data_IF_260276777409
#
_entry.id   IF_260276777409
#
_cell.length_a   1.000
_cell.length_b   1.000
_cell.length_c   1.000
_cell.angle_alpha   90.00
_cell.angle_beta   90.00
_cell.angle_gamma   90.00
#
_symmetry.space_group_name_H-M   'P 1'
#
loop_
_entity.id
_entity.type
_entity.pdbx_description
1 polymer ?
#
# COMPACT_ATOMS: atom_id res chain seq x y z
N UNK A 1 2.16 -8.51 15.22
CA UNK A 1 0.83 -8.12 15.81
C UNK A 1 0.29 -9.43 16.97
N UNK A 2 0.34 -9.44 17.89
CA UNK A 2 -0.16 -10.05 19.00
C UNK A 2 -1.10 -10.61 19.22
N UNK A 3 -1.77 -11.58 20.04
CA UNK A 3 -3.17 -11.82 20.14
C UNK A 3 -4.23 -11.01 21.10
N UNK A 4 -3.66 -10.37 21.59
CA UNK A 4 -4.53 -8.97 22.15
C UNK A 4 -4.32 -7.47 21.26
N UNK A 5 -3.75 -7.75 19.61
CA UNK A 5 -3.87 -6.78 19.12
C UNK A 5 -2.79 -5.79 18.89
N UNK A 6 -2.10 -5.82 19.83
CA UNK A 6 -0.96 -5.19 19.81
C UNK A 6 0.07 -5.06 18.89
N UNK A 7 0.97 -4.14 17.97
CA UNK A 7 1.38 -4.61 17.19
C UNK A 7 2.63 -4.08 17.26
N UNK A 8 4.12 -4.48 17.82
CA UNK A 8 5.37 -4.18 18.04
C UNK A 8 6.17 -4.39 16.42
N UNK A 9 6.83 -2.77 16.59
CA UNK A 9 7.89 -2.81 14.95
C UNK A 9 8.85 -2.52 15.63
N UNK A 10 9.62 -3.23 15.13
CA UNK A 10 11.39 -3.36 15.10
C UNK A 10 11.84 -2.70 14.41
N UNK A 11 13.19 -1.44 14.46
CA UNK A 11 13.92 -0.98 13.87
C UNK A 11 15.06 -1.36 13.68
N UNK A 12 16.18 -2.37 13.05
CA UNK A 12 17.74 -2.59 13.23
C UNK A 12 18.22 -1.39 12.60
N UNK A 13 19.43 -1.18 13.06
CA UNK A 13 20.15 -0.07 12.23
C UNK A 13 21.50 -1.68 11.97
N UNK A 14 21.59 -2.18 10.83
CA UNK A 14 22.80 -3.24 10.12
C UNK A 14 24.11 -2.79 10.76
N UNK A 15 24.46 -1.34 10.41
CA UNK A 15 25.83 -1.11 10.47
C UNK A 15 26.03 -0.45 11.64
N UNK A 16 25.32 0.03 12.78
CA UNK A 16 25.62 0.33 14.24
C UNK A 16 25.48 -0.64 15.06
N UNK A 17 24.73 -1.71 14.68
CA UNK A 17 23.63 -2.60 15.67
C UNK A 17 22.60 -2.19 16.12
N UNK A 18 22.82 -1.00 16.29
CA UNK A 18 21.39 -0.39 17.32
C UNK A 18 20.49 -1.03 16.43
N UNK A 19 19.39 -1.17 17.66
CA UNK A 19 17.92 -1.39 17.49
C UNK A 19 16.95 -0.80 18.40
N UNK A 20 16.02 -0.18 18.20
CA UNK A 20 15.11 0.38 18.36
C UNK A 20 13.49 -0.01 18.00
N UNK A 21 12.62 -0.22 19.14
CA UNK A 21 11.42 -0.76 19.57
C UNK A 21 10.13 0.14 19.69
N UNK A 22 9.12 -0.09 18.69
CA UNK A 22 8.12 0.81 18.70
C UNK A 22 6.77 0.18 19.10
N UNK A 23 6.17 -0.11 20.26
CA UNK A 23 4.93 -0.72 20.29
C UNK A 23 3.56 0.48 20.06
N UNK A 24 2.82 0.02 18.95
CA UNK A 24 1.61 0.71 18.61
C UNK A 24 0.47 -0.28 19.37
N UNK A 25 0.10 -0.06 20.68
CA UNK A 25 -1.55 -0.69 21.14
C UNK A 25 -2.35 -0.47 20.17
N UNK A 26 -3.63 -1.58 20.14
CA UNK A 26 -4.55 -1.77 19.75
C UNK A 26 -5.58 -1.33 20.26
N UNK A 27 -6.02 0.36 20.51
CA UNK A 27 -7.33 0.12 21.63
C UNK A 27 -8.74 -0.19 21.16
N UNK A 28 -8.92 -0.92 22.02
CA UNK A 28 -10.55 -1.70 21.40
C UNK A 28 -11.34 -0.22 21.48
N UNK A 29 -12.29 0.32 20.18
CA UNK A 29 -12.77 1.32 19.82
C UNK A 29 -12.51 2.43 19.22
N UNK A 30 -11.11 2.15 18.54
CA UNK A 30 -10.19 3.02 17.67
C UNK A 30 -10.70 3.62 16.41
N UNK A 31 -11.89 2.45 15.56
CA UNK A 31 -12.19 2.49 14.49
C UNK A 31 -13.22 2.25 14.66
N UNK A 32 -14.44 3.07 14.46
CA UNK A 32 -15.95 2.31 14.37
C UNK A 32 -15.99 1.89 13.40
N UNK A 33 -17.02 0.94 13.49
CA UNK A 33 -17.84 -0.01 12.27
C UNK A 33 -18.16 0.77 10.88
N UNK A 34 -18.43 2.26 11.33
CA UNK A 34 -18.68 3.70 9.99
C UNK A 34 -17.60 3.98 9.59
N UNK A 35 -16.39 3.69 10.40
CA UNK A 35 -15.00 4.52 9.84
C UNK A 35 -14.64 3.14 9.06
N UNK A 36 -14.37 1.71 9.54
CA UNK A 36 -14.13 0.64 8.81
C UNK A 36 -15.05 0.43 7.34
N UNK A 37 -16.13 0.44 7.38
CA UNK A 37 -16.84 0.95 6.14
C UNK A 37 -16.62 1.85 4.91
N UNK A 38 -16.43 3.10 5.74
CA UNK A 38 -16.30 4.37 4.99
C UNK A 38 -14.33 3.95 4.27
N UNK A 39 -13.47 3.28 4.79
CA UNK A 39 -11.90 2.88 4.53
C UNK A 39 -11.74 2.01 3.19
N UNK A 40 -12.91 0.98 3.75
CA UNK A 40 -13.18 -0.06 2.37
C UNK A 40 -13.97 0.02 1.08
N UNK A 41 -14.51 1.50 1.14
CA UNK A 41 -15.43 1.61 0.25
C UNK A 41 -14.09 2.83 -0.59
N UNK A 42 -13.62 3.74 0.00
CA UNK A 42 -12.40 4.33 -0.16
C UNK A 42 -11.40 3.62 -1.20
N UNK A 43 -11.13 2.49 -0.31
CA UNK A 43 -10.28 1.52 -1.18
C UNK A 43 -10.46 0.58 -2.78
N UNK A 44 -11.96 0.44 -2.77
CA UNK A 44 -12.51 0.04 -3.63
C UNK A 44 -12.61 1.19 -4.77
N UNK A 45 -12.79 2.56 -4.28
CA UNK A 45 -12.73 3.60 -5.47
C UNK A 45 -11.55 3.97 -6.07
N UNK A 46 -10.46 3.77 -4.70
CA UNK A 46 -9.14 3.52 -5.43
C UNK A 46 -8.35 2.81 -6.29
N UNK A 47 -9.09 1.30 -6.14
CA UNK A 47 -8.95 0.03 -6.98
C UNK A 47 -8.94 0.47 -8.40
N UNK A 48 -10.25 0.93 -8.57
CA UNK A 48 -11.05 1.44 -9.82
C UNK A 48 -10.45 2.33 -10.69
N UNK A 49 -9.51 3.38 -9.90
CA UNK A 49 -8.69 4.58 -10.74
C UNK A 49 -7.32 3.98 -10.44
N UNK A 50 -6.60 3.40 -9.77
CA UNK A 50 -5.84 2.89 -10.28
C UNK A 50 -5.65 1.96 -11.47
N UNK A 51 -6.66 0.73 -12.02
CA UNK A 51 -6.57 -0.06 -12.68
C UNK A 51 -6.83 0.53 -14.00
N UNK A 52 -7.53 2.00 -14.08
CA UNK A 52 -7.85 2.65 -15.40
C UNK A 52 -6.31 3.16 -15.38
N UNK A 53 -5.75 3.50 -14.17
CA UNK A 53 -4.53 4.20 -14.67
C UNK A 53 -3.12 3.72 -15.20
N UNK A 54 -3.29 2.71 -14.77
CA UNK A 54 -2.48 1.21 -15.08
C UNK A 54 -3.02 0.66 -16.41
N UNK A 55 -4.22 0.52 -16.81
CA UNK A 55 -4.36 0.18 -18.94
C UNK A 55 -4.10 1.28 -19.24
N UNK A 56 -4.11 2.78 -19.16
CA UNK A 56 -3.68 3.86 -20.32
C UNK A 56 -1.92 3.49 -20.17
N UNK A 57 -1.48 3.53 -19.26
CA UNK A 57 0.03 3.83 -18.92
C UNK A 57 0.55 2.22 -19.37
N UNK A 58 -0.12 1.34 -19.66
CA UNK A 58 0.28 -0.02 -20.59
C UNK A 58 -0.25 0.17 -22.08
N UNK A 59 -1.38 0.60 -22.45
CA UNK A 59 -1.40 0.84 -23.96
C UNK A 59 -0.68 2.08 -24.44
N UNK A 60 -0.23 3.46 -23.72
CA UNK A 60 0.70 3.79 -24.03
C UNK A 60 2.22 3.26 -24.78
N UNK A 61 3.05 2.85 -23.40
CA UNK A 61 3.67 1.88 -23.48
C UNK A 61 3.75 0.77 -24.81
N UNK A 62 2.94 -0.05 -24.60
CA UNK A 62 2.75 -0.79 -26.07
C UNK A 62 2.89 -0.24 -27.66
N UNK A 63 1.95 0.80 -27.30
CA UNK A 63 2.29 2.09 -28.98
C UNK A 63 3.80 2.05 -29.03
N UNK A 64 4.57 3.06 -27.48
CA UNK A 64 6.17 3.25 -27.55
C UNK A 64 7.06 2.22 -28.46
N UNK A 65 6.57 1.26 -27.77
CA UNK A 65 7.39 -0.32 -28.16
C UNK A 65 7.03 -0.38 -29.19
N UNK A 66 5.69 -0.40 -30.04
CA UNK A 66 5.49 -0.91 -31.74
C UNK A 66 6.15 0.42 -32.68
N UNK A 67 6.22 1.38 -32.37
CA UNK A 67 6.88 2.35 -33.17
C UNK A 67 8.17 2.73 -32.63
N UNK A 68 8.45 2.00 -31.59
CA UNK A 68 10.18 2.18 -31.54
C UNK A 68 11.12 0.47 -31.90
N UNK A 69 9.82 -0.72 -32.28
CA UNK A 69 10.19 -1.43 -33.26
C UNK A 69 10.30 -1.23 -34.95
N UNK A 70 9.97 -0.06 -35.01
CA UNK A 70 9.21 0.07 -36.35
C UNK A 70 10.31 1.26 -37.04
N UNK A 71 10.74 1.78 -35.94
CA UNK A 71 11.87 2.70 -36.20
C UNK A 71 13.50 1.83 -36.27
N UNK A 72 13.35 1.28 -35.77
CA UNK A 72 15.09 0.15 -36.48
C UNK A 72 14.57 -0.82 -37.72
#
# INVERSE_FOLDING_TARGET
>A
LNEEGILSVSVEEKGTNKSEQITITNEKGRLSKGDIRRMIKEAKSFKEKDEKHLARSRARNQLEDYTYKMMQ
#
